data_IF_427600320120
#
_entry.id   IF_427600320120
#
_cell.length_a   1.000
_cell.length_b   1.000
_cell.length_c   1.000
_cell.angle_alpha   90.00
_cell.angle_beta   90.00
_cell.angle_gamma   90.00
#
_symmetry.space_group_name_H-M   'P 1'
#
loop_
_entity.id
_entity.type
_entity.pdbx_description
1 polymer ?
#
# COMPACT_ATOMS: atom_id res chain seq x y z
N UNK A 1 23.27 4.97 18.43
CA UNK A 1 21.96 5.69 17.31
C UNK A 1 21.52 6.80 16.82
N UNK A 2 21.51 7.04 16.06
CA UNK A 2 21.63 8.03 15.70
C UNK A 2 20.05 8.53 14.47
N UNK A 3 19.15 8.95 15.46
CA UNK A 3 17.81 8.79 15.19
C UNK A 3 17.22 9.45 14.11
N UNK A 4 17.74 10.18 13.55
CA UNK A 4 17.57 11.38 12.64
C UNK A 4 18.31 10.74 11.17
N UNK A 5 19.10 9.89 11.26
CA UNK A 5 19.48 8.57 10.40
C UNK A 5 18.51 7.45 10.12
N UNK A 6 17.77 6.74 11.20
CA UNK A 6 17.20 6.06 11.09
C UNK A 6 15.49 5.81 10.51
N UNK A 7 15.74 7.31 11.27
CA UNK A 7 14.09 7.96 10.61
C UNK A 7 14.47 7.97 9.11
N UNK A 8 15.68 8.94 8.66
CA UNK A 8 15.83 8.50 6.85
C UNK A 8 15.71 7.88 6.41
N UNK A 9 16.08 6.74 6.71
CA UNK A 9 16.46 5.70 5.91
C UNK A 9 14.88 4.76 6.00
N UNK A 10 14.16 4.65 7.28
CA UNK A 10 12.56 4.59 7.15
C UNK A 10 11.68 5.53 6.07
N UNK A 11 11.89 6.45 6.04
CA UNK A 11 11.35 7.89 4.69
C UNK A 11 11.63 7.22 3.27
N UNK A 12 12.95 7.10 2.96
CA UNK A 12 13.45 6.95 1.94
C UNK A 12 12.96 5.60 1.43
N UNK A 13 13.85 4.70 2.11
CA UNK A 13 12.95 3.29 1.75
C UNK A 13 11.22 3.22 1.47
N UNK A 14 10.56 3.82 2.10
CA UNK A 14 9.27 3.57 2.10
C UNK A 14 8.65 4.25 0.93
N UNK A 15 9.05 5.44 0.41
CA UNK A 15 9.11 5.92 -0.90
C UNK A 15 9.70 5.39 -1.99
N UNK A 16 10.42 4.73 -1.74
CA UNK A 16 11.42 4.02 -3.27
C UNK A 16 10.83 2.62 -3.51
N UNK A 17 10.34 1.77 -2.12
CA UNK A 17 9.38 0.44 -2.37
C UNK A 17 8.33 1.10 -2.71
N UNK A 18 7.76 2.13 -2.23
CA UNK A 18 6.15 2.84 -2.50
C UNK A 18 6.00 2.87 -4.55
N UNK A 19 7.03 3.00 -4.50
CA UNK A 19 7.08 3.48 -6.46
C UNK A 19 6.94 1.81 -6.84
N UNK A 20 8.22 1.24 -6.78
CA UNK A 20 7.89 -0.17 -6.84
C UNK A 20 6.54 -0.86 -7.05
N UNK A 21 6.55 -1.06 -5.99
CA UNK A 21 5.54 -2.31 -5.59
C UNK A 21 4.05 -1.45 -6.40
N UNK A 22 4.03 -0.24 -6.26
CA UNK A 22 2.81 0.30 -7.34
C UNK A 22 3.01 -0.12 -8.54
N UNK A 23 3.80 0.05 -9.32
CA UNK A 23 4.13 -0.80 -10.55
C UNK A 23 3.93 -2.02 -10.86
N UNK A 24 4.42 -2.72 -9.22
CA UNK A 24 4.25 -4.50 -9.81
C UNK A 24 2.52 -4.23 -9.34
N UNK A 25 2.03 -4.03 -8.46
CA UNK A 25 0.47 -4.17 -8.15
C UNK A 25 -0.51 -3.60 -9.41
N UNK A 26 -0.03 -2.79 -9.92
CA UNK A 26 -0.73 -2.01 -11.66
C UNK A 26 -0.62 -2.82 -12.42
N UNK A 27 0.84 -3.25 -12.41
CA UNK A 27 0.75 -4.36 -13.91
C UNK A 27 0.06 -5.76 -12.89
N UNK A 28 -0.01 -6.44 -12.38
CA UNK A 28 -0.51 -7.48 -11.77
C UNK A 28 -2.26 -7.28 -11.44
N UNK A 29 -2.48 -6.14 -11.27
CA UNK A 29 -4.49 -5.63 -11.51
C UNK A 29 -4.56 -5.65 -12.81
N UNK A 30 -3.53 -4.84 -14.27
CA UNK A 30 -4.23 -5.33 -15.13
C UNK A 30 -3.50 -6.54 -15.89
N UNK A 31 -3.21 -7.45 -15.30
CA UNK A 31 -2.91 -9.11 -15.80
C UNK A 31 -4.11 -9.58 -15.78
N UNK A 32 -4.45 -10.74 -16.80
CA UNK A 32 -5.54 -11.81 -16.69
C UNK A 32 -6.34 -11.53 -15.40
N UNK A 33 -5.76 -12.02 -14.59
CA UNK A 33 -5.93 -12.27 -13.13
C UNK A 33 -6.86 -11.12 -12.76
N UNK A 34 -6.76 -9.97 -12.61
CA UNK A 34 -7.46 -8.88 -12.36
C UNK A 34 -7.33 -8.79 -10.82
N UNK A 35 -6.46 -9.50 -10.00
CA UNK A 35 -6.41 -9.73 -8.98
C UNK A 35 -7.49 -9.09 -7.59
N UNK A 36 -7.07 -7.49 -7.81
CA UNK A 36 -7.81 -6.37 -7.24
C UNK A 36 -8.58 -5.96 -7.48
N UNK A 37 -9.42 -6.62 -9.08
CA UNK A 37 -10.57 -5.70 -9.42
C UNK A 37 -11.77 -6.22 -8.34
N UNK A 38 -12.33 -7.22 -7.90
CA UNK A 38 -12.91 -7.75 -6.74
C UNK A 38 -12.99 -7.10 -5.72
N UNK A 39 -11.87 -6.48 -5.58
CA UNK A 39 -11.78 -6.09 -3.79
C UNK A 39 -11.97 -4.67 -3.66
N UNK A 40 -11.81 -4.11 -5.23
CA UNK A 40 -11.66 -2.83 -5.70
C UNK A 40 -13.41 -2.74 -5.74
N UNK A 41 -14.11 -3.21 -6.43
CA UNK A 41 -15.66 -3.79 -6.67
C UNK A 41 -16.12 -3.87 -5.41
N UNK A 42 -16.05 -4.32 -4.04
CA UNK A 42 -16.44 -4.23 -3.12
C UNK A 42 -15.81 -3.19 -1.94
N UNK A 43 -15.13 -2.44 -1.74
CA UNK A 43 -14.52 -1.46 -1.99
C UNK A 43 -15.62 -0.27 -2.39
N UNK A 44 -15.59 -0.11 -3.51
CA UNK A 44 -16.57 0.68 -4.10
C UNK A 44 -18.18 0.82 -3.52
N UNK A 45 -18.22 -0.10 -3.32
CA UNK A 45 -19.75 -0.19 -2.79
C UNK A 45 -19.80 -0.10 -1.14
N UNK A 46 -19.22 0.58 -0.65
CA UNK A 46 -18.98 1.23 0.95
C UNK A 46 -19.23 2.64 0.71
N UNK A 47 -19.66 3.35 1.36
CA UNK A 47 -20.54 4.84 1.51
C UNK A 47 -19.28 5.70 1.74
N UNK A 48 -18.87 5.36 3.21
CA UNK A 48 -17.35 5.92 3.80
C UNK A 48 -16.31 5.29 3.41
N UNK A 49 -15.94 5.53 1.98
CA UNK A 49 -14.47 5.10 1.28
C UNK A 49 -13.16 5.76 2.17
N UNK A 50 -13.39 7.13 2.61
CA UNK A 50 -12.43 7.76 3.12
C UNK A 50 -11.80 6.91 4.42
N UNK A 51 -12.82 6.81 5.18
CA UNK A 51 -12.60 6.22 6.41
C UNK A 51 -12.43 5.19 6.43
N UNK A 52 -12.94 4.09 5.35
CA UNK A 52 -12.44 2.79 5.57
C UNK A 52 -10.66 2.57 5.27
N UNK A 53 -10.33 3.85 4.10
CA UNK A 53 -8.92 3.94 3.81
C UNK A 53 -8.44 4.40 5.02
N UNK A 54 -8.59 5.05 6.09
CA UNK A 54 -7.84 5.46 7.30
C UNK A 54 -7.39 4.62 7.93
N UNK A 55 -8.30 3.90 8.13
CA UNK A 55 -8.76 2.95 9.29
C UNK A 55 -7.98 1.29 8.67
N UNK A 56 -7.73 0.91 7.56
CA UNK A 56 -6.96 0.17 6.83
C UNK A 56 -5.56 0.78 6.98
N UNK A 57 -5.33 1.47 6.67
CA UNK A 57 -3.96 2.34 6.42
C UNK A 57 -2.95 2.28 8.35
N UNK A 58 -4.32 2.62 8.67
CA UNK A 58 -3.61 2.93 10.38
C UNK A 58 -3.60 1.44 10.99
N UNK A 59 -4.50 0.35 10.58
CA UNK A 59 -4.17 -1.08 10.81
C UNK A 59 -2.82 -1.88 10.32
N UNK A 60 -2.56 -1.29 9.05
CA UNK A 60 -1.48 -1.51 8.39
C UNK A 60 -0.10 -0.97 8.69
N UNK A 61 -0.55 0.33 9.32
CA UNK A 61 1.05 0.68 10.15
C UNK A 61 0.91 -0.18 11.44
N UNK A 62 -0.38 -0.35 11.93
CA UNK A 62 0.37 -1.45 13.67
C UNK A 62 0.80 -2.92 13.19
N UNK A 63 0.48 -3.51 11.77
CA UNK A 63 0.91 -4.75 11.23
C UNK A 63 2.22 -4.77 10.83
N UNK A 64 2.55 -3.18 10.64
CA UNK A 64 4.44 -3.56 9.58
C UNK A 64 5.04 -3.04 11.12
N UNK A 65 4.45 -2.44 12.05
CA UNK A 65 5.15 -2.63 13.64
C UNK A 65 5.26 -4.13 14.30
N UNK A 66 4.35 -4.61 13.95
CA UNK A 66 4.54 -5.66 15.09
C UNK A 66 5.24 -6.94 14.18
N UNK A 67 5.16 -6.74 12.84
CA UNK A 67 6.12 -7.50 12.22
C UNK A 67 7.46 -7.01 11.84
N UNK A 68 7.77 -5.97 11.94
CA UNK A 68 8.85 -5.48 12.60
C UNK A 68 9.71 -6.00 13.87
N UNK A 69 9.14 -5.70 14.54
CA UNK A 69 9.38 -6.42 16.02
C UNK A 69 9.63 -8.08 16.23
N UNK A 70 8.71 -8.72 15.54
CA UNK A 70 8.37 -9.94 15.22
C UNK A 70 9.73 -10.78 15.04
N UNK A 71 10.40 -10.04 13.37
CA UNK A 71 11.16 -10.79 12.76
C UNK A 71 12.39 -9.57 12.86
N UNK A 72 12.52 -9.33 14.02
CA UNK A 72 13.58 -8.55 14.28
C UNK A 72 14.24 -7.95 12.85
N UNK A 73 13.36 -6.88 12.47
CA UNK A 73 13.86 -6.16 10.88
C UNK A 73 14.49 -4.99 11.24
N UNK A 74 15.48 -4.19 10.23
CA UNK A 74 15.64 -3.19 10.63
C UNK A 74 14.83 -2.02 9.97
N UNK A 75 15.12 -0.89 10.26
CA UNK A 75 14.65 -0.01 10.02
C UNK A 75 14.39 0.92 8.55
N UNK A 76 15.42 -0.22 7.24
CA UNK A 76 15.18 -0.45 6.12
C UNK A 76 13.96 -1.30 6.03
N UNK A 77 13.68 -2.56 5.81
CA UNK A 77 12.78 -3.01 6.04
C UNK A 77 11.50 -2.93 6.40
N UNK A 78 11.42 -2.33 7.76
CA UNK A 78 9.95 -1.73 7.92
C UNK A 78 10.08 -0.87 7.47
N UNK A 79 10.51 0.24 6.37
CA UNK A 79 9.93 1.02 5.43
C UNK A 79 10.21 0.48 4.04
N UNK A 80 10.29 -0.39 3.77
CA UNK A 80 10.11 -0.87 2.43
C UNK A 80 8.48 -1.80 3.24
N UNK A 81 8.28 -2.37 3.78
CA UNK A 81 7.04 -2.81 4.73
C UNK A 81 5.98 -1.82 4.35
N UNK A 82 6.13 -0.98 4.79
CA UNK A 82 5.34 0.73 5.04
C UNK A 82 4.89 1.02 3.58
N UNK A 83 6.47 0.89 2.74
CA UNK A 83 5.54 0.60 0.96
C UNK A 83 5.25 0.08 0.46
N UNK A 84 5.26 -1.35 0.72
CA UNK A 84 4.56 -2.22 0.29
C UNK A 84 2.76 -1.84 0.85
N UNK A 85 2.49 -2.51 1.89
CA UNK A 85 1.32 -1.74 2.25
C UNK A 85 0.88 -0.35 1.97
N UNK A 86 1.37 0.52 1.76
CA UNK A 86 0.89 2.37 1.28
C UNK A 86 0.31 1.87 -0.14
N UNK A 87 1.20 1.20 -0.86
CA UNK A 87 0.93 0.99 -2.46
C UNK A 87 -0.15 -0.37 -2.59
N UNK A 88 -0.09 -1.31 -1.74
CA UNK A 88 -1.42 -2.38 -1.46
C UNK A 88 -2.82 -1.19 -1.33
N UNK A 89 -2.80 -0.32 -0.18
CA UNK A 89 -3.76 0.84 0.19
C UNK A 89 -4.51 1.06 -1.18
N UNK A 90 -3.53 2.07 -1.67
CA UNK A 90 -3.77 2.73 -2.79
C UNK A 90 -4.24 2.07 -4.00
N UNK A 91 -3.76 0.51 -4.33
CA UNK A 91 -4.08 -0.11 -5.27
C UNK A 91 -5.63 -0.67 -5.06
N UNK A 92 -5.99 -1.06 -4.14
CA UNK A 92 -7.14 -1.77 -3.26
C UNK A 92 -8.41 -0.27 -3.34
N UNK A 93 -7.98 0.72 -3.00
CA UNK A 93 -8.85 1.66 -3.39
C UNK A 93 -8.94 2.74 -4.61
N UNK A 94 -8.02 2.43 -5.55
CA UNK A 94 -7.71 3.32 -6.74
C UNK A 94 -9.03 2.67 -7.34
N UNK A 95 -10.01 3.50 -7.24
CA UNK A 95 -10.94 3.94 -8.05
C UNK A 95 -10.65 3.97 -9.93
N UNK A 96 -10.63 3.12 -10.60
CA UNK A 96 -10.40 2.61 -11.79
C UNK A 96 -11.21 3.33 -12.43
N UNK A 97 -11.46 4.91 -12.51
CA UNK A 97 -12.84 5.51 -13.78
C UNK A 97 -12.75 4.18 -14.64
N UNK A 98 -14.24 3.84 -14.62
CA UNK A 98 -14.66 3.29 -16.12
C UNK A 98 -14.45 4.59 -17.10
N UNK A 99 -13.47 4.48 -17.41
CA UNK A 99 -13.01 5.61 -18.69
C UNK A 99 -12.33 4.91 -19.59
N UNK A 100 -12.76 3.70 -20.84
CA UNK A 100 -13.61 4.58 -22.07
C UNK A 100 -14.62 3.66 -22.46
N UNK A 101 -15.69 3.50 -22.17
CA UNK A 101 -16.95 3.18 -23.42
C UNK A 101 -17.30 4.48 -23.69
N UNK A 102 -17.27 4.77 -24.89
CA UNK A 102 -17.53 6.13 -25.40
C UNK A 102 -16.37 6.48 -26.16
N UNK A 103 -15.56 6.15 -27.00
CA UNK A 103 -14.99 6.40 -28.42
C UNK A 103 -14.77 5.56 -29.82
#
# INVERSE_FOLDING_TARGET
>A
MNFIADLLSVVVSTVLSTIIFSVILDALNKSVLKLFVPLQNSINNVKEKGLLKVVIFVIGILICVTIKDFLKLNYIGLGILMGFFSSLTDIMFSTRMKKNHNS
#
